data_IF_191842380483
#
_entry.id   IF_191842380483
#
_cell.length_a   1.000
_cell.length_b   1.000
_cell.length_c   1.000
_cell.angle_alpha   90.00
_cell.angle_beta   90.00
_cell.angle_gamma   90.00
#
_symmetry.space_group_name_H-M   'P 1'
#
loop_
_entity.id
_entity.type
_entity.pdbx_description
1 polymer ?
#
# COMPACT_ATOMS: atom_id res chain seq x y z
N UNK A 1 19.45 -2.35 -14.35
CA UNK A 1 19.68 -1.17 -13.81
C UNK A 1 20.62 -1.15 -12.50
N UNK A 2 21.31 -0.07 -12.21
CA UNK A 2 21.92 -0.35 -10.89
C UNK A 2 20.85 0.51 -9.52
N UNK A 3 21.50 -0.95 -8.50
CA UNK A 3 20.08 -0.64 -7.33
C UNK A 3 20.79 0.99 -6.78
N UNK A 4 21.68 1.75 -7.02
CA UNK A 4 21.43 2.98 -6.41
C UNK A 4 20.86 3.77 -7.24
N UNK A 5 20.81 3.86 -8.20
CA UNK A 5 20.13 4.55 -9.30
C UNK A 5 18.25 4.13 -9.16
N UNK A 6 17.75 3.26 -8.71
CA UNK A 6 16.27 2.72 -8.92
C UNK A 6 16.22 3.48 -7.12
N UNK A 7 17.24 3.05 -6.02
CA UNK A 7 17.03 4.37 -4.76
C UNK A 7 16.86 5.45 -5.20
N UNK A 8 17.83 6.17 -5.55
CA UNK A 8 17.85 7.36 -5.99
C UNK A 8 16.18 8.25 -6.59
N UNK A 9 15.85 7.37 -7.76
CA UNK A 9 14.41 7.95 -8.29
C UNK A 9 13.25 7.57 -7.23
N UNK A 10 13.52 6.35 -6.32
CA UNK A 10 12.31 6.20 -5.10
C UNK A 10 12.54 7.50 -4.10
N UNK A 11 13.62 7.58 -3.90
CA UNK A 11 13.60 8.62 -3.00
C UNK A 11 13.27 9.88 -3.33
N UNK A 12 13.50 10.49 -4.53
CA UNK A 12 13.15 11.37 -5.32
C UNK A 12 11.49 11.45 -5.71
N UNK A 13 10.74 10.24 -5.71
CA UNK A 13 9.33 10.53 -5.83
C UNK A 13 8.70 10.15 -3.99
N UNK A 14 9.43 9.39 -3.09
CA UNK A 14 8.63 10.13 -2.02
C UNK A 14 9.31 10.91 -1.38
N UNK A 15 10.25 12.01 -1.84
CA UNK A 15 9.81 13.60 -1.26
C UNK A 15 8.39 13.90 -1.94
N UNK A 16 8.25 13.76 -2.70
CA UNK A 16 6.57 14.17 -3.47
C UNK A 16 5.20 13.46 -2.75
N UNK A 17 5.32 12.42 -1.74
CA UNK A 17 4.41 12.07 -1.55
C UNK A 17 3.76 12.61 0.13
N UNK A 18 2.52 12.67 0.19
CA UNK A 18 1.88 13.24 1.00
C UNK A 18 1.54 11.91 2.01
N UNK A 19 2.25 11.38 2.84
CA UNK A 19 2.58 10.24 3.64
C UNK A 19 1.16 10.45 5.06
N UNK A 20 0.20 9.53 5.24
CA UNK A 20 -0.85 9.86 6.06
C UNK A 20 0.07 9.57 7.48
N UNK A 21 0.01 10.08 8.91
CA UNK A 21 0.24 9.89 10.24
C UNK A 21 -0.54 10.02 11.37
N UNK A 22 -0.98 8.60 11.76
CA UNK A 22 0.06 7.70 11.43
C UNK A 22 -0.32 6.90 10.08
N UNK A 23 0.79 6.00 9.48
CA UNK A 23 0.60 5.47 8.40
C UNK A 23 -0.77 4.04 8.37
N UNK A 24 -1.29 4.37 6.99
CA UNK A 24 -2.01 4.00 7.00
C UNK A 24 -2.48 3.97 5.53
N UNK A 25 -2.52 2.81 4.42
CA UNK A 25 -2.43 2.69 3.01
C UNK A 25 -3.45 2.49 2.72
N UNK A 26 -4.76 2.61 3.08
CA UNK A 26 -5.91 3.47 2.58
C UNK A 26 -6.27 4.63 2.57
N UNK A 27 -5.59 5.28 3.50
CA UNK A 27 -4.99 6.79 3.75
C UNK A 27 -4.79 7.27 2.58
N UNK A 28 -2.87 6.72 2.73
CA UNK A 28 -2.47 7.19 1.34
C UNK A 28 -3.15 6.82 -0.18
N UNK A 29 -4.05 5.59 -0.56
CA UNK A 29 -4.67 5.64 -1.86
C UNK A 29 -5.78 6.82 -1.95
N UNK A 30 -6.49 7.29 -0.83
CA UNK A 30 -7.16 8.53 -0.57
C UNK A 30 -6.69 10.05 -1.03
N UNK A 31 -5.56 10.05 -0.41
CA UNK A 31 -4.52 10.48 -0.56
C UNK A 31 -3.96 11.13 -2.44
N UNK A 32 -3.43 10.50 -2.61
CA UNK A 32 -2.95 9.87 -4.24
C UNK A 32 -4.23 10.21 -5.18
N UNK A 33 -5.53 9.68 -5.06
CA UNK A 33 -6.55 10.04 -5.51
C UNK A 33 -7.13 11.58 -5.87
N UNK A 34 -6.66 11.77 -4.66
CA UNK A 34 -6.98 13.36 -4.68
C UNK A 34 -6.18 14.34 -5.33
N UNK A 35 -5.02 14.49 -5.47
CA UNK A 35 -3.69 14.78 -5.66
C UNK A 35 -3.90 14.48 -7.38
N UNK A 36 -3.95 13.63 -7.82
CA UNK A 36 -3.82 13.00 -8.62
C UNK A 36 -5.43 13.06 -9.81
N UNK A 37 -6.65 13.83 -8.84
CA UNK A 37 -7.85 14.05 -9.72
C UNK A 37 -8.84 12.92 -10.31
N UNK A 38 -8.31 12.07 -9.55
CA UNK A 38 -8.87 10.41 -10.38
C UNK A 38 -8.84 8.98 -9.19
N UNK A 39 -9.68 8.84 -8.55
CA UNK A 39 -10.19 7.59 -7.93
C UNK A 39 -9.33 6.56 -8.26
N UNK A 40 -8.93 6.27 -6.80
CA UNK A 40 -8.21 4.58 -6.98
C UNK A 40 -9.37 4.00 -5.77
N UNK A 41 -9.96 2.47 -6.39
CA UNK A 41 -10.58 1.78 -5.75
C UNK A 41 -9.71 0.50 -5.39
N UNK A 42 -9.97 0.02 -4.31
CA UNK A 42 -9.37 -0.96 -3.70
C UNK A 42 -10.72 -1.95 -3.35
N UNK A 43 -10.07 -3.32 -4.35
CA UNK A 43 -11.62 -4.20 -4.63
C UNK A 43 -10.58 -5.57 -4.37
N UNK A 44 -11.19 -5.97 -2.98
CA UNK A 44 -10.85 -7.43 -2.28
C UNK A 44 -11.69 -8.08 -3.50
N UNK A 45 -10.42 -9.30 -3.85
CA UNK A 45 -10.50 -10.70 -4.60
C UNK A 45 -10.40 -11.98 -3.93
N UNK A 46 -10.89 -12.97 -3.79
CA UNK A 46 -10.58 -14.19 -3.48
C UNK A 46 -9.41 -14.67 -4.40
N UNK A 47 -8.43 -15.14 -4.80
CA UNK A 47 -7.47 -15.64 -5.90
C UNK A 47 -7.75 -16.78 -5.98
N UNK A 48 -7.22 -17.77 -5.19
CA UNK A 48 -7.13 -19.08 -4.67
C UNK A 48 -6.22 -19.61 -4.89
N UNK A 49 -5.13 -18.86 -5.69
CA UNK A 49 -3.73 -19.13 -6.23
C UNK A 49 -2.74 -18.52 -5.68
N UNK A 50 -3.01 -17.63 -4.68
CA UNK A 50 -1.63 -17.03 -4.20
C UNK A 50 -1.65 -15.83 -4.02
N UNK A 51 -1.30 -15.00 -2.96
CA UNK A 51 -1.64 -13.66 -2.60
C UNK A 51 -0.71 -12.95 -3.57
N UNK A 52 -1.74 -12.72 -4.38
CA UNK A 52 -0.85 -11.17 -5.60
C UNK A 52 -2.14 -10.16 -5.26
N UNK A 53 -1.48 -9.08 -6.11
CA UNK A 53 -2.26 -7.91 -6.35
C UNK A 53 -1.78 -7.88 -7.81
N UNK A 54 -2.98 -6.58 -8.32
CA UNK A 54 -3.24 -6.20 -9.71
C UNK A 54 -4.00 -4.93 -9.77
N UNK A 55 -2.98 -3.70 -10.30
CA UNK A 55 -3.25 -2.90 -10.71
C UNK A 55 -3.75 -2.56 -12.02
N UNK A 56 -5.14 -2.23 -12.23
CA UNK A 56 -6.18 -1.98 -13.48
C UNK A 56 -6.50 -0.46 -13.93
N UNK A 57 -6.08 0.28 -15.00
CA UNK A 57 -6.44 1.40 -15.20
C UNK A 57 -7.53 1.33 -15.96
N UNK A 58 -8.51 1.46 -15.47
CA UNK A 58 -10.21 1.83 -16.14
C UNK A 58 -10.08 3.14 -16.66
N UNK A 59 -11.31 3.53 -17.71
CA UNK A 59 -11.10 4.87 -18.09
C UNK A 59 -11.34 5.90 -16.89
N UNK A 60 -12.34 5.57 -15.96
CA UNK A 60 -12.47 6.70 -15.22
C UNK A 60 -12.18 6.54 -13.46
N UNK A 61 -11.25 5.30 -13.39
CA UNK A 61 -10.72 5.25 -12.04
C UNK A 61 -9.47 4.00 -12.58
N UNK A 62 -8.25 4.16 -11.28
CA UNK A 62 -7.66 2.87 -11.37
C UNK A 62 -8.46 2.20 -10.35
N UNK A 63 -7.59 0.47 -10.86
CA UNK A 63 -8.66 -0.47 -9.48
C UNK A 63 -7.43 -0.75 -8.79
N UNK A 64 -7.19 -1.52 -7.78
CA UNK A 64 -6.45 -2.22 -7.10
C UNK A 64 -7.03 -3.56 -6.72
N UNK A 65 -6.60 -4.43 -7.11
CA UNK A 65 -7.62 -6.29 -6.57
C UNK A 65 -6.20 -6.46 -5.47
N UNK A 66 -6.87 -6.89 -4.77
CA UNK A 66 -5.77 -7.45 -3.65
C UNK A 66 -6.50 -8.91 -2.74
N UNK A 67 -5.28 -9.65 -2.70
CA UNK A 67 -5.91 -10.70 -1.96
C UNK A 67 -6.25 -11.08 -0.52
N UNK A 68 -7.69 -11.24 -0.48
CA UNK A 68 -8.47 -10.76 1.02
C UNK A 68 -8.07 -12.16 1.87
N UNK A 69 -7.87 -13.62 1.28
CA UNK A 69 -7.66 -14.55 2.48
C UNK A 69 -6.32 -14.38 2.32
N UNK A 70 -5.77 -13.68 3.32
CA UNK A 70 -4.68 -13.68 3.99
C UNK A 70 -4.71 -12.56 4.88
N UNK A 71 -4.02 -12.31 5.81
CA UNK A 71 -3.46 -11.48 7.17
C UNK A 71 -4.05 -9.95 6.26
N UNK A 72 -4.36 -8.92 7.15
CA UNK A 72 -4.38 -7.69 7.49
C UNK A 72 -3.14 -6.98 6.90
N UNK A 73 -2.35 -7.83 7.54
CA UNK A 73 -0.32 -6.66 7.15
C UNK A 73 -0.10 -7.22 5.96
N UNK A 74 -0.14 -8.78 4.96
CA UNK A 74 0.09 -8.78 4.04
C UNK A 74 -1.24 -8.15 3.32
N UNK A 75 -2.18 -7.95 3.17
CA UNK A 75 -3.28 -7.42 2.12
C UNK A 75 -2.59 -6.00 2.49
N UNK A 76 -2.37 -5.09 3.50
CA UNK A 76 -1.76 -4.05 3.13
C UNK A 76 -0.18 -4.11 2.60
N UNK A 77 0.45 -4.97 2.58
CA UNK A 77 1.53 -4.72 1.85
C UNK A 77 1.41 -5.27 0.21
N UNK A 78 0.20 -6.17 0.22
CA UNK A 78 -0.45 -6.32 -1.38
C UNK A 78 -0.88 -4.74 -2.29
N UNK A 79 -1.31 -4.32 -1.42
CA UNK A 79 -1.56 -2.76 -1.90
C UNK A 79 -1.01 -1.97 -1.84
N UNK A 80 0.15 -1.55 -0.54
CA UNK A 80 1.25 -0.79 -0.93
C UNK A 80 2.14 -1.35 -2.19
N UNK A 81 2.55 -2.20 -2.33
CA UNK A 81 3.15 -2.75 -3.79
C UNK A 81 2.56 -2.58 -5.26
N UNK A 82 1.57 -2.99 -5.11
CA UNK A 82 0.58 -1.77 -6.18
C UNK A 82 0.59 -0.39 -6.29
N UNK A 83 0.31 -0.21 -5.09
CA UNK A 83 0.80 1.69 -5.43
C UNK A 83 1.62 2.12 -5.77
N UNK A 84 2.66 1.72 -5.46
CA UNK A 84 3.61 1.99 -5.78
C UNK A 84 4.14 1.72 -7.15
N UNK A 85 4.04 0.89 -7.97
CA UNK A 85 3.52 0.77 -9.62
C UNK A 85 3.06 1.79 -9.75
N UNK A 86 1.75 2.47 -9.55
CA UNK A 86 0.96 3.41 -9.61
C UNK A 86 1.57 4.60 -9.82
N UNK A 87 2.69 4.81 -8.05
CA UNK A 87 3.53 6.38 -7.94
C UNK A 87 4.77 6.26 -8.96
N UNK A 88 4.83 5.10 -9.40
CA UNK A 88 6.49 4.86 -9.92
C UNK A 88 6.24 5.13 -11.92
N UNK A 89 4.71 5.14 -12.11
CA UNK A 89 4.39 5.37 -13.26
C UNK A 89 4.70 4.22 -14.63
N UNK A 90 4.76 2.73 -13.68
CA UNK A 90 4.77 1.41 -14.22
C UNK A 90 3.48 1.64 -15.38
N UNK A 91 3.62 0.64 -16.33
CA UNK A 91 2.08 0.55 -17.15
C UNK A 91 1.24 -0.67 -16.20
N UNK A 92 -0.16 -0.06 -16.26
CA UNK A 92 -0.94 -0.94 -15.88
C UNK A 92 -1.57 -2.41 -16.09
N UNK A 93 -1.54 -3.48 -15.62
CA UNK A 93 -2.17 -4.42 -16.56
C UNK A 93 -3.22 -4.43 -17.90
N UNK A 94 -2.70 -4.26 -18.68
CA UNK A 94 -4.06 -4.61 -20.08
C UNK A 94 -5.29 -4.98 -20.17
N UNK A 95 -6.10 -4.13 -20.19
CA UNK A 95 -7.51 -4.81 -20.20
C UNK A 95 -8.63 -4.14 -21.61
N UNK A 96 -8.96 -5.25 -21.99
CA UNK A 96 -10.02 -5.01 -23.21
C UNK A 96 -10.83 -3.90 -22.32
N UNK A 97 -11.73 -3.47 -23.15
CA UNK A 97 -13.06 -2.99 -22.61
C UNK A 97 -14.24 -3.63 -22.34
N UNK A 98 -14.23 -5.24 -22.84
CA UNK A 98 -15.51 -5.98 -22.43
C UNK A 98 -14.71 -6.48 -21.20
N UNK A 99 -13.83 -6.72 -21.05
CA UNK A 99 -13.35 -7.85 -19.66
C UNK A 99 -13.04 -6.25 -18.48
N UNK A 100 -12.81 -4.75 -18.95
CA UNK A 100 -13.14 -3.35 -17.86
C UNK A 100 -14.52 -3.43 -17.84
N UNK A 101 -16.09 -4.36 -18.28
CA UNK A 101 -17.33 -4.15 -17.71
C UNK A 101 -17.57 -5.07 -16.62
N UNK A 102 -16.88 -6.36 -17.31
CA UNK A 102 -16.88 -7.75 -16.63
C UNK A 102 -16.16 -7.13 -14.86
N UNK A 103 -15.55 -6.63 -14.66
CA UNK A 103 -14.47 -6.23 -13.48
C UNK A 103 -15.34 -5.35 -12.61
N UNK A 104 -16.65 -4.67 -13.07
CA UNK A 104 -17.18 -3.95 -12.75
C UNK A 104 -18.20 -4.88 -11.42
N UNK A 105 -18.55 -6.36 -12.07
CA UNK A 105 -19.54 -7.36 -11.55
C UNK A 105 -18.49 -7.98 -10.46
N UNK A 106 -18.68 -8.01 -9.50
CA UNK A 106 -18.43 -8.65 -8.17
C UNK A 106 -18.12 -10.16 -8.63
N UNK A 107 -18.91 -10.94 -8.91
CA UNK A 107 -19.42 -12.09 -9.37
C UNK A 107 -18.13 -12.91 -10.36
N UNK A 108 -17.90 -12.06 -11.35
CA UNK A 108 -16.84 -12.22 -12.12
C UNK A 108 -15.54 -11.93 -12.13
N UNK A 109 -15.54 -11.29 -11.27
CA UNK A 109 -14.18 -10.20 -10.52
C UNK A 109 -13.15 -11.56 -11.02
N UNK A 110 -13.20 -12.44 -9.77
CA UNK A 110 -12.00 -13.40 -9.63
C UNK A 110 -11.69 -14.25 -10.68
N UNK A 111 -12.44 -14.60 -11.49
CA UNK A 111 -11.67 -15.46 -12.69
C UNK A 111 -11.26 -14.47 -13.46
N UNK A 112 -11.66 -13.37 -13.79
CA UNK A 112 -11.02 -12.58 -14.82
C UNK A 112 -9.37 -11.77 -13.81
N UNK A 113 -9.88 -11.94 -13.04
CA UNK A 113 -8.21 -10.79 -12.34
C UNK A 113 -7.52 -11.98 -12.39
N UNK A 114 -7.59 -13.57 -12.00
CA UNK A 114 -6.93 -14.56 -12.49
C UNK A 114 -6.44 -15.10 -13.70
N UNK A 115 -6.73 -14.36 -15.04
CA UNK A 115 -6.74 -15.20 -16.25
C UNK A 115 -5.40 -13.41 -16.45
N UNK A 116 -6.36 -12.01 -15.94
CA UNK A 116 -5.14 -11.09 -15.98
C UNK A 116 -4.14 -11.20 -15.42
N UNK A 117 -4.24 -11.69 -14.21
CA UNK A 117 -2.82 -11.82 -13.74
C UNK A 117 -1.55 -12.66 -14.28
N UNK A 118 -2.21 -13.54 -14.85
CA UNK A 118 -0.95 -14.72 -15.88
C UNK A 118 -0.68 -13.60 -16.99
N UNK A 119 -1.73 -12.53 -17.56
CA UNK A 119 -0.63 -11.97 -18.65
C UNK A 119 -0.61 -10.33 -17.83
N UNK A 120 -0.57 -9.82 -16.92
CA UNK A 120 0.44 -8.88 -16.63
C UNK A 120 1.63 -9.52 -16.20
N UNK A 121 2.92 -8.86 -16.21
CA UNK A 121 3.63 -9.11 -15.32
C UNK A 121 5.03 -7.48 -16.00
N UNK A 122 5.37 -7.28 -15.25
CA UNK A 122 6.07 -6.07 -14.76
C UNK A 122 7.35 -6.40 -15.10
N UNK A 123 8.38 -5.48 -15.69
CA UNK A 123 9.53 -6.62 -15.99
C UNK A 123 10.47 -6.73 -14.14
N UNK A 124 11.52 -7.42 -14.43
CA UNK A 124 12.26 -7.36 -12.83
C UNK A 124 12.91 -5.99 -12.94
N UNK A 125 13.11 -5.00 -13.57
CA UNK A 125 13.54 -3.53 -13.15
C UNK A 125 12.61 -2.97 -12.21
N UNK A 126 10.85 -3.04 -12.59
CA UNK A 126 10.19 -1.81 -11.96
C UNK A 126 9.27 -3.12 -11.08
N UNK A 127 9.36 -4.14 -10.95
CA UNK A 127 9.04 -4.77 -9.40
C UNK A 127 10.05 -4.65 -8.49
N UNK A 128 11.77 -4.39 -9.04
CA UNK A 128 12.42 -4.02 -8.26
C UNK A 128 12.46 -2.21 -7.75
N UNK A 129 11.88 -1.48 -8.72
CA UNK A 129 11.25 0.13 -8.29
C UNK A 129 10.64 -0.31 -7.40
N UNK A 130 9.51 -0.99 -6.94
CA UNK A 130 8.02 -0.94 -6.61
C UNK A 130 8.38 -1.82 -5.26
N UNK A 131 8.89 -2.46 -5.30
CA UNK A 131 9.65 -3.28 -3.82
C UNK A 131 10.26 -2.29 -3.13
N UNK A 132 12.04 -1.39 -3.37
CA UNK A 132 12.32 -0.33 -3.07
C UNK A 132 11.94 0.58 -2.91
N UNK A 133 10.66 1.01 -3.41
CA UNK A 133 9.64 2.00 -2.67
C UNK A 133 8.65 1.90 -1.85
N UNK A 134 8.19 0.83 -1.96
CA UNK A 134 7.15 0.40 -0.64
C UNK A 134 8.19 0.34 0.16
N UNK A 135 9.77 -0.09 0.83
CA UNK A 135 10.20 -0.31 1.89
C UNK A 135 10.66 0.86 2.18
N UNK A 136 10.92 2.02 1.50
CA UNK A 136 11.64 3.21 1.38
C UNK A 136 9.95 4.74 2.06
N UNK A 137 8.57 4.08 2.29
CA UNK A 137 7.88 4.09 2.81
C UNK A 137 7.38 3.68 3.91
N UNK A 138 7.10 2.41 3.80
CA UNK A 138 7.83 2.01 5.87
C UNK A 138 8.71 2.43 6.19
N UNK A 139 9.87 2.67 5.81
CA UNK A 139 11.14 3.12 6.75
C UNK A 139 10.47 4.89 7.04
N UNK A 140 10.02 5.73 6.37
CA UNK A 140 10.05 7.26 6.50
C UNK A 140 8.51 6.93 7.72
N UNK A 141 7.76 6.29 6.98
CA UNK A 141 6.51 5.87 8.53
C UNK A 141 6.87 5.57 9.35
N UNK A 142 7.74 5.29 9.69
CA UNK A 142 7.81 4.30 11.52
C UNK A 142 9.03 5.78 11.93
N UNK A 143 9.47 6.46 10.81
CA UNK A 143 10.51 7.62 11.98
C UNK A 143 9.23 8.69 11.66
N UNK A 144 8.70 8.74 11.25
CA UNK A 144 7.57 9.58 11.96
C UNK A 144 6.90 9.57 13.31
N UNK A 145 7.30 10.51 13.97
CA UNK A 145 6.58 10.94 15.18
C UNK A 145 5.28 10.54 15.13
N UNK A 146 4.58 9.47 16.11
CA UNK A 146 3.44 9.38 15.67
C UNK A 146 2.38 10.69 16.76
N UNK A 147 2.33 11.37 15.70
CA UNK A 147 1.00 12.58 15.62
C UNK A 147 0.26 12.31 15.81
N UNK A 148 0.31 11.77 17.55
CA UNK A 148 -1.11 11.53 18.27
C UNK A 148 -0.93 10.48 19.05
N UNK A 149 -0.38 10.72 20.03
CA UNK A 149 -0.46 10.13 21.52
C UNK A 149 -2.32 10.18 21.69
N UNK A 150 -2.74 9.18 21.77
CA UNK A 150 -4.25 9.36 21.99
C UNK A 150 -4.26 9.83 23.50
N UNK A 151 -5.44 10.85 24.01
CA UNK A 151 -5.08 11.60 24.73
C UNK A 151 -5.07 10.75 25.87
N UNK A 152 -3.80 10.60 26.55
CA UNK A 152 -3.70 9.41 27.55
C UNK A 152 -5.02 10.24 28.75
N UNK A 153 -5.96 8.93 28.81
CA UNK A 153 -6.73 9.25 30.19
C UNK A 153 -5.58 9.72 31.63
N UNK A 154 -5.80 10.50 32.24
CA UNK A 154 -5.08 10.68 33.52
C UNK A 154 -4.90 9.65 33.81
N UNK A 155 -5.53 8.52 34.36
CA UNK A 155 -5.18 7.55 34.95
C UNK A 155 -4.41 6.44 34.22
N UNK A 156 -4.31 6.18 32.90
CA UNK A 156 -3.30 5.79 32.22
C UNK A 156 -2.12 6.02 32.37
N UNK A 157 -1.85 7.47 32.65
CA UNK A 157 -0.71 8.74 32.24
C UNK A 157 -0.16 8.09 33.94
N UNK A 158 -1.04 8.44 35.25
CA UNK A 158 -0.60 7.92 36.54
C UNK A 158 -0.03 6.57 36.73
N UNK A 159 -0.54 5.39 36.47
CA UNK A 159 0.04 4.08 36.12
C UNK A 159 0.98 3.80 35.41
N UNK A 160 1.44 4.47 34.61
CA UNK A 160 2.35 4.14 33.93
C UNK A 160 3.85 4.94 34.58
N UNK A 161 3.58 6.04 35.02
CA UNK A 161 4.35 7.19 36.07
C UNK A 161 5.21 6.29 37.50
N UNK A 162 3.95 5.50 37.47
CA UNK A 162 4.01 4.33 38.77
C UNK A 162 5.03 3.20 38.16
N UNK A 163 4.67 2.61 37.50
CA UNK A 163 5.46 1.46 36.86
C UNK A 163 6.89 1.90 36.23
N UNK A 164 7.22 2.82 35.69
CA UNK A 164 8.39 3.63 35.61
C UNK A 164 8.88 3.89 37.07
N UNK A 165 8.69 4.31 37.90
CA UNK A 165 9.49 4.93 38.66
C UNK A 165 9.86 3.40 39.97
N UNK A 166 8.39 2.64 39.96
CA UNK A 166 9.36 0.91 40.45
C UNK A 166 10.27 0.29 39.69
N UNK A 167 10.49 0.31 38.58
CA UNK A 167 11.38 -0.23 38.03
C UNK A 167 12.73 0.59 38.32
N UNK A 168 12.86 1.84 38.11
CA UNK A 168 13.99 2.46 38.75
C UNK A 168 14.72 2.64 39.46
N UNK A 169 13.43 2.09 40.89
CA UNK A 169 13.89 1.75 42.33
C UNK A 169 14.57 0.62 42.43
N UNK A 170 14.55 -0.10 41.57
CA UNK A 170 14.76 -1.93 41.27
C UNK A 170 16.22 -1.83 40.90
N UNK A 171 16.89 -0.76 40.40
CA UNK A 171 18.07 -0.58 39.18
C UNK A 171 18.98 0.13 39.84
N UNK A 172 18.66 0.50 40.99
CA UNK A 172 19.69 0.88 42.09
C UNK A 172 20.06 0.40 43.80
#
# INVERSE_FOLDING_TARGET
>A
MDLKQVRQRCEERLRTLDLPAPFDVRALCARLARQRRRPIVLQPVASGVGCYGLWVALPTADVIFYEWETSPLHQEHIILHEVCHLVAGHQPAPVSREDAARLLFPDLASELVQRLLQRAGYSTDEEREAEVLASLILERADRAPASGEPPRDPRTAEVLGRLEATLDARAG
#
